data_IF_208607177592
#
_entry.id   IF_208607177592
#
_cell.length_a   1.000
_cell.length_b   1.000
_cell.length_c   1.000
_cell.angle_alpha   90.00
_cell.angle_beta   90.00
_cell.angle_gamma   90.00
#
_symmetry.space_group_name_H-M   'P 1'
#
loop_
_entity.id
_entity.type
_entity.pdbx_description
1 polymer ?
#
# COMPACT_ATOMS: atom_id res chain seq x y z
N UNK A 1 5.14 -7.36 -10.36
CA UNK A 1 5.21 -6.60 -8.96
C UNK A 1 3.39 -6.51 -9.03
N UNK A 2 2.46 -7.12 -8.21
CA UNK A 2 1.19 -7.37 -8.38
C UNK A 2 0.83 -6.56 -7.29
N UNK A 3 0.84 -5.82 -6.85
CA UNK A 3 0.90 -4.29 -5.83
C UNK A 3 0.59 -3.11 -6.64
N UNK A 4 0.69 -3.30 -8.19
CA UNK A 4 0.63 -2.77 -8.75
C UNK A 4 1.05 -0.77 -8.29
N UNK A 5 1.60 -1.00 -8.12
CA UNK A 5 2.27 0.52 -7.18
C UNK A 5 3.19 1.48 -8.51
N UNK A 6 2.01 2.63 -9.19
CA UNK A 6 2.57 3.22 -10.05
C UNK A 6 3.67 4.28 -9.13
N UNK A 7 4.80 4.32 -10.11
CA UNK A 7 6.14 5.11 -9.52
C UNK A 7 5.17 6.55 -9.52
N UNK A 8 4.43 7.20 -10.12
CA UNK A 8 4.01 8.71 -9.89
C UNK A 8 3.97 8.95 -8.68
N UNK A 9 2.90 8.16 -7.48
CA UNK A 9 2.84 7.81 -6.58
C UNK A 9 3.96 8.16 -4.61
N UNK A 10 5.17 8.07 -5.58
CA UNK A 10 6.11 8.34 -4.48
C UNK A 10 6.39 6.92 -3.45
N UNK A 11 5.66 6.14 -4.03
CA UNK A 11 5.64 4.67 -2.94
C UNK A 11 7.27 4.06 -2.51
N UNK A 12 7.64 3.70 -1.35
CA UNK A 12 8.68 2.78 -1.20
C UNK A 12 8.46 1.42 -0.70
N UNK A 13 9.40 0.57 -1.11
CA UNK A 13 9.20 -1.05 -0.88
C UNK A 13 10.33 -1.45 0.35
N UNK A 14 10.77 -0.24 0.63
CA UNK A 14 12.28 -0.47 1.69
C UNK A 14 11.88 -0.74 2.74
N UNK A 15 10.39 -0.19 3.68
CA UNK A 15 10.26 -0.36 4.85
C UNK A 15 8.71 -1.90 5.04
N UNK A 16 8.61 -2.06 5.93
CA UNK A 16 6.83 -2.99 6.54
C UNK A 16 6.86 -2.26 7.77
N UNK A 17 5.56 -1.89 7.91
CA UNK A 17 4.85 -1.09 9.00
C UNK A 17 3.91 -1.99 9.35
N UNK A 18 3.82 -2.42 11.03
CA UNK A 18 3.36 -2.94 11.37
C UNK A 18 1.86 -2.39 12.30
N UNK A 19 1.02 -2.35 12.15
CA UNK A 19 0.37 -1.08 12.48
C UNK A 19 -1.39 -1.79 13.53
N UNK A 20 -1.45 -1.36 14.49
CA UNK A 20 -2.73 -1.84 15.05
C UNK A 20 -3.42 -0.93 14.93
N UNK A 21 -5.10 -1.23 14.75
CA UNK A 21 -6.32 -0.54 14.40
C UNK A 21 -7.07 -0.60 15.41
N UNK A 22 -7.22 1.20 15.93
CA UNK A 22 -8.38 1.37 16.91
C UNK A 22 -9.37 0.43 16.48
N UNK A 23 -10.29 0.32 18.08
CA UNK A 23 -11.73 -0.01 17.53
C UNK A 23 -12.68 0.92 17.01
N UNK A 24 -13.48 0.24 16.36
CA UNK A 24 -14.58 1.45 15.62
C UNK A 24 -14.53 2.54 14.68
N UNK A 25 -13.14 1.90 14.42
CA UNK A 25 -12.92 2.43 12.75
C UNK A 25 -13.58 1.01 11.44
N UNK A 26 -13.80 1.63 10.35
CA UNK A 26 -13.60 1.36 9.16
C UNK A 26 -13.13 1.26 8.35
N UNK A 27 -12.94 0.10 8.02
CA UNK A 27 -11.65 -0.13 6.98
C UNK A 27 -12.11 -0.94 5.83
N UNK A 28 -11.62 -0.44 4.41
CA UNK A 28 -12.24 -0.95 3.24
C UNK A 28 -10.94 -1.82 3.19
N UNK A 29 -11.55 -3.50 2.73
CA UNK A 29 -10.51 -4.61 2.00
C UNK A 29 -11.70 -4.46 1.03
N UNK A 30 -10.50 -4.87 -0.40
CA UNK A 30 -10.31 -5.31 -1.65
C UNK A 30 -9.61 -5.49 -2.26
N UNK A 31 -9.62 -5.68 -3.73
CA UNK A 31 -8.50 -6.16 -4.52
C UNK A 31 -7.83 -5.07 -5.55
N UNK A 32 -6.29 -4.89 -5.66
CA UNK A 32 -5.98 -3.77 -6.19
C UNK A 32 -5.90 -4.14 -7.42
N UNK A 33 -6.70 -2.76 -8.36
CA UNK A 33 -7.14 -2.83 -9.56
C UNK A 33 -5.64 -2.61 -10.66
N UNK A 34 -5.97 -3.15 -11.51
CA UNK A 34 -4.63 -2.74 -13.18
C UNK A 34 -4.01 -1.27 -13.45
N UNK A 35 -3.21 -1.09 -12.81
CA UNK A 35 -2.21 0.35 -13.22
C UNK A 35 -1.60 0.35 -14.67
N UNK A 36 -1.36 1.78 -15.03
CA UNK A 36 -1.44 1.63 -15.98
C UNK A 36 0.27 3.38 -16.29
N UNK A 37 1.16 2.70 -16.51
CA UNK A 37 2.22 3.55 -16.38
C UNK A 37 2.17 4.14 -17.57
N UNK A 38 1.71 5.48 -17.63
CA UNK A 38 1.65 6.57 -19.14
C UNK A 38 2.51 6.52 -20.02
N UNK A 39 3.89 7.00 -19.50
CA UNK A 39 5.15 6.91 -19.66
C UNK A 39 5.97 6.16 -20.34
N UNK A 40 5.49 4.81 -20.34
CA UNK A 40 5.84 3.54 -20.69
C UNK A 40 4.74 2.68 -21.29
N UNK A 41 3.42 2.60 -21.04
CA UNK A 41 2.80 1.91 -21.79
C UNK A 41 2.25 0.66 -20.91
N UNK A 42 3.74 0.33 -19.97
CA UNK A 42 3.14 -0.84 -19.40
C UNK A 42 2.31 -0.74 -18.74
N UNK A 43 1.77 -1.82 -18.54
CA UNK A 43 0.12 -2.61 -17.21
C UNK A 43 1.01 -3.27 -16.23
N UNK A 44 0.30 -2.83 -15.01
CA UNK A 44 0.92 -3.31 -13.67
C UNK A 44 -0.60 -4.20 -13.33
N UNK A 45 -0.52 -5.21 -13.28
CA UNK A 45 -1.43 -6.05 -13.36
C UNK A 45 -2.79 -6.26 -11.64
N UNK A 46 -2.10 -5.71 -10.87
CA UNK A 46 -2.89 -5.91 -9.59
C UNK A 46 -3.57 -6.97 -9.45
N UNK A 47 -4.27 -7.17 -8.25
CA UNK A 47 -4.98 -8.61 -8.10
C UNK A 47 -4.59 -8.92 -6.94
N UNK A 48 -4.27 -8.23 -6.23
CA UNK A 48 -3.17 -8.72 -4.41
C UNK A 48 -4.57 -8.27 -3.94
N UNK A 49 -4.61 -8.48 -2.44
CA UNK A 49 -5.83 -7.88 -1.35
C UNK A 49 -4.60 -6.46 -1.11
N UNK A 50 -6.06 -5.83 -0.54
CA UNK A 50 -5.55 -4.48 -0.08
C UNK A 50 -6.46 -3.95 0.97
N UNK A 51 -6.00 -3.08 1.74
CA UNK A 51 -6.76 -2.30 2.80
C UNK A 51 -6.68 -1.21 2.45
N UNK A 52 -7.90 -0.20 2.95
CA UNK A 52 -7.87 1.34 2.70
C UNK A 52 -7.89 1.90 3.73
N UNK A 53 -7.03 3.08 4.65
CA UNK A 53 -6.48 3.30 5.78
C UNK A 53 -7.77 4.39 5.51
N UNK A 54 -8.66 5.30 6.27
CA UNK A 54 -9.26 6.18 6.78
C UNK A 54 -8.38 7.33 6.24
N UNK A 55 -9.50 7.97 5.76
CA UNK A 55 -8.58 9.89 5.37
C UNK A 55 -8.53 10.27 6.63
N UNK A 56 -6.80 10.89 6.97
CA UNK A 56 -5.85 11.55 7.98
C UNK A 56 -6.08 10.19 9.17
N UNK A 57 -5.89 9.25 8.99
CA UNK A 57 -5.11 8.48 9.70
C UNK A 57 -4.20 8.74 10.94
N UNK A 58 -4.20 8.68 11.84
CA UNK A 58 -2.99 8.67 12.82
C UNK A 58 -1.59 7.84 12.82
N UNK A 59 -0.48 8.24 12.70
CA UNK A 59 0.74 7.87 12.68
C UNK A 59 0.73 6.81 13.82
N UNK A 60 -0.02 7.05 14.27
CA UNK A 60 0.53 6.57 16.11
C UNK A 60 -0.28 4.87 15.83
N UNK A 61 -1.25 4.59 14.74
CA UNK A 61 -1.51 3.38 14.74
C UNK A 61 -0.26 2.47 14.51
N UNK A 62 0.88 3.13 14.15
CA UNK A 62 2.19 2.21 13.36
C UNK A 62 2.92 1.79 14.88
N UNK A 63 3.11 0.70 15.17
CA UNK A 63 3.59 -0.35 16.45
C UNK A 63 5.14 -0.21 15.99
N UNK A 64 5.75 -0.42 14.93
CA UNK A 64 7.00 -1.23 14.16
C UNK A 64 7.32 -0.34 12.79
N UNK A 65 8.28 -0.52 12.83
CA UNK A 65 8.57 -0.15 11.19
C UNK A 65 9.89 -0.78 11.24
N UNK A 66 9.90 -1.69 10.33
CA UNK A 66 11.55 -2.48 9.81
C UNK A 66 11.87 -1.84 8.60
N UNK A 67 13.39 -1.84 7.99
CA UNK A 67 13.84 -2.18 7.12
C UNK A 67 13.34 -3.53 6.12
N UNK A 68 12.95 -3.63 5.64
CA UNK A 68 13.34 -4.75 4.47
C UNK A 68 14.23 -4.63 3.85
N UNK A 69 15.05 -6.13 3.65
CA UNK A 69 16.39 -6.04 2.59
C UNK A 69 16.24 -6.06 1.48
N UNK A 70 16.98 -5.21 1.15
CA UNK A 70 16.65 -5.50 -0.98
C UNK A 70 17.25 -6.79 -1.30
N UNK A 71 16.84 -7.64 -2.24
CA UNK A 71 16.62 -9.26 -2.58
C UNK A 71 16.54 -8.54 -4.06
#
# INVERSE_FOLDING_TARGET
IDMALLPGWKNTRMYEAEIIIPKGQQINIGKVAPQAIESTGTILKGGVDQIVLPRNWSSDWIINIKSVPNK
#
